data_IF_173786368694
#
_entry.id   IF_173786368694
#
_cell.length_a   1.000
_cell.length_b   1.000
_cell.length_c   1.000
_cell.angle_alpha   90.00
_cell.angle_beta   90.00
_cell.angle_gamma   90.00
#
_symmetry.space_group_name_H-M   'P 1'
#
loop_
_entity.id
_entity.type
_entity.pdbx_description
1 polymer ?
#
# COMPACT_ATOMS: atom_id res chain seq x y z
N UNK A 1 77.83 -12.12 -13.50
CA UNK A 1 77.27 -13.51 -13.43
C UNK A 1 75.59 -13.05 -11.93
N UNK A 2 74.54 -13.10 -12.84
CA UNK A 2 73.47 -12.29 -11.81
C UNK A 2 72.47 -13.47 -12.44
N UNK A 3 72.24 -13.89 -11.65
CA UNK A 3 70.88 -14.85 -11.68
C UNK A 3 70.03 -14.46 -11.34
N UNK A 4 68.90 -14.43 -12.03
CA UNK A 4 67.37 -14.08 -11.72
C UNK A 4 66.38 -15.27 -11.39
N UNK A 5 66.26 -15.84 -10.13
CA UNK A 5 64.95 -16.44 -10.14
C UNK A 5 63.94 -15.73 -10.84
N UNK A 6 63.23 -16.73 -11.09
CA UNK A 6 61.56 -16.07 -11.99
C UNK A 6 60.99 -16.71 -10.84
N UNK A 7 60.06 -16.78 -9.81
CA UNK A 7 58.49 -16.77 -8.94
C UNK A 7 57.64 -17.59 -10.39
N UNK A 8 57.41 -18.24 -10.18
CA UNK A 8 56.08 -19.51 -11.12
C UNK A 8 54.56 -18.86 -9.43
N UNK A 9 53.69 -18.12 -10.07
CA UNK A 9 52.58 -18.37 -9.13
C UNK A 9 51.80 -19.02 -9.99
N UNK A 10 51.39 -19.77 -9.21
CA UNK A 10 49.93 -21.25 -9.46
C UNK A 10 49.14 -20.48 -9.21
N UNK A 11 47.95 -19.91 -10.35
CA UNK A 11 46.55 -19.28 -9.95
C UNK A 11 45.82 -20.30 -9.99
N UNK A 12 45.37 -21.30 -8.90
CA UNK A 12 44.23 -22.31 -8.59
C UNK A 12 42.85 -21.40 -9.01
N UNK A 13 42.12 -21.58 -10.20
CA UNK A 13 41.07 -21.27 -10.24
C UNK A 13 39.60 -22.39 -9.61
N UNK A 14 39.01 -21.66 -8.70
CA UNK A 14 38.38 -22.44 -7.51
C UNK A 14 36.88 -21.84 -8.37
N UNK A 15 36.67 -23.01 -9.31
CA UNK A 15 35.33 -23.31 -10.10
C UNK A 15 34.22 -23.49 -8.60
N UNK A 16 33.32 -22.43 -8.58
CA UNK A 16 32.52 -22.36 -7.66
C UNK A 16 31.26 -23.07 -8.19
N UNK A 17 30.51 -23.79 -8.29
CA UNK A 17 29.66 -24.89 -8.98
C UNK A 17 28.77 -24.51 -8.23
N UNK A 18 28.03 -22.86 -9.16
CA UNK A 18 26.41 -22.31 -8.65
C UNK A 18 25.69 -23.48 -8.77
N UNK A 19 24.96 -24.33 -8.12
CA UNK A 19 24.02 -25.20 -8.14
C UNK A 19 23.10 -23.97 -7.97
N UNK A 20 22.28 -23.68 -9.40
CA UNK A 20 20.51 -22.91 -8.86
C UNK A 20 19.55 -24.01 -7.79
N UNK A 21 19.84 -23.13 -6.69
CA UNK A 21 18.61 -23.69 -6.44
C UNK A 21 17.28 -23.63 -6.60
N UNK A 22 16.59 -24.43 -7.28
CA UNK A 22 15.52 -24.14 -7.97
C UNK A 22 14.52 -23.63 -6.61
N UNK A 23 14.20 -22.62 -6.82
CA UNK A 23 12.80 -22.16 -5.78
C UNK A 23 11.52 -22.81 -6.51
N UNK A 24 11.38 -23.54 -7.71
CA UNK A 24 10.40 -24.01 -8.25
C UNK A 24 9.59 -25.01 -7.52
N UNK A 25 9.28 -24.82 -6.66
CA UNK A 25 7.87 -25.71 -5.88
C UNK A 25 7.56 -24.86 -4.66
N UNK A 26 6.77 -23.71 -5.27
CA UNK A 26 5.90 -23.11 -4.24
C UNK A 26 4.64 -23.83 -5.38
N UNK A 27 4.06 -24.73 -4.13
CA UNK A 27 2.53 -25.30 -4.23
C UNK A 27 1.25 -24.06 -4.55
N UNK A 28 1.15 -24.58 -5.75
CA UNK A 28 0.17 -23.80 -6.62
C UNK A 28 -1.26 -23.29 -5.24
N UNK A 29 -1.52 -22.24 -4.77
CA UNK A 29 -2.57 -21.93 -3.73
C UNK A 29 -4.01 -22.10 -4.97
N UNK A 30 -4.68 -23.59 -5.06
CA UNK A 30 -5.27 -23.66 -5.64
C UNK A 30 -5.23 -23.51 -7.10
N UNK A 31 -5.58 -24.94 -7.81
CA UNK A 31 -5.31 -25.23 -9.01
C UNK A 31 -6.48 -24.82 -9.96
N UNK A 32 -7.13 -23.68 -9.49
CA UNK A 32 -7.77 -22.20 -10.58
C UNK A 32 -6.77 -22.09 -11.52
N UNK A 33 -7.68 -21.74 -12.61
CA UNK A 33 -7.46 -20.24 -13.26
C UNK A 33 -6.62 -18.78 -12.97
N UNK A 34 -5.50 -18.51 -13.64
CA UNK A 34 -5.00 -17.28 -13.12
C UNK A 34 -4.26 -16.58 -14.18
N UNK A 35 -4.59 -15.11 -14.54
CA UNK A 35 -4.38 -13.95 -15.40
C UNK A 35 -3.59 -13.61 -14.81
N UNK A 36 -1.79 -13.38 -15.46
CA UNK A 36 -0.85 -12.50 -15.13
C UNK A 36 -0.16 -12.90 -14.15
N UNK A 37 1.18 -12.67 -13.87
CA UNK A 37 2.07 -12.87 -13.22
C UNK A 37 1.62 -12.88 -11.42
N UNK A 38 2.31 -13.54 -10.81
CA UNK A 38 1.86 -13.60 -9.63
C UNK A 38 2.55 -12.06 -8.76
N UNK A 39 1.36 -12.02 -7.21
CA UNK A 39 1.34 -10.89 -6.90
C UNK A 39 1.33 -11.06 -5.74
N UNK A 40 2.15 -10.39 -4.55
CA UNK A 40 2.01 -10.02 -3.54
C UNK A 40 0.99 -9.25 -2.95
N UNK A 41 0.44 -9.92 -1.87
CA UNK A 41 -0.32 -8.51 -1.27
C UNK A 41 -0.26 -7.02 -1.24
N UNK A 42 1.39 -7.03 -0.31
CA UNK A 42 1.96 -5.55 -0.44
C UNK A 42 1.78 -4.90 -2.36
N UNK A 43 2.33 -5.81 -2.86
CA UNK A 43 2.23 -5.09 -4.45
C UNK A 43 0.85 -4.71 -4.64
N UNK A 44 -0.12 -5.63 -4.37
CA UNK A 44 -1.52 -5.25 -4.62
C UNK A 44 -2.39 -3.92 -4.16
N UNK A 45 -1.67 -3.96 -2.60
CA UNK A 45 -1.95 -2.33 -2.09
C UNK A 45 -1.11 -1.21 -2.48
N UNK A 46 -0.06 -1.32 -2.76
CA UNK A 46 0.79 -0.57 -3.31
C UNK A 46 0.17 -0.30 -4.46
N UNK A 47 -0.21 -0.93 -5.41
CA UNK A 47 -0.37 -0.74 -6.44
C UNK A 47 -1.54 -0.15 -6.82
N UNK A 48 -2.76 -0.20 -5.66
CA UNK A 48 -4.40 -0.23 -5.43
C UNK A 48 -3.77 1.21 -5.04
N UNK A 49 -3.10 1.77 -4.05
CA UNK A 49 -3.00 3.00 -3.27
C UNK A 49 -2.25 3.94 -4.52
N UNK A 50 -1.19 3.73 -5.21
CA UNK A 50 -0.92 4.81 -6.11
C UNK A 50 -2.00 4.87 -7.30
N UNK A 51 -3.49 4.53 -7.57
CA UNK A 51 -4.64 5.26 -7.61
C UNK A 51 -5.12 6.05 -7.10
N UNK A 52 -5.51 5.84 -5.43
CA UNK A 52 -6.38 6.17 -4.28
C UNK A 52 -5.43 7.76 -4.32
N UNK A 53 -4.04 7.88 -4.48
CA UNK A 53 -3.42 9.14 -4.40
C UNK A 53 -3.29 10.26 -5.15
N UNK A 54 -3.47 9.48 -6.38
CA UNK A 54 -3.28 10.65 -7.81
C UNK A 54 -3.73 12.03 -7.42
N UNK A 55 -2.55 12.92 -7.50
CA UNK A 55 -3.23 14.70 -7.44
C UNK A 55 -3.29 15.18 -8.39
N UNK A 56 -4.37 15.53 -8.97
CA UNK A 56 -4.79 16.86 -10.18
C UNK A 56 -5.86 17.74 -10.06
N UNK A 57 -5.54 18.42 -10.92
CA UNK A 57 -7.19 19.39 -11.32
C UNK A 57 -8.08 19.10 -11.94
N UNK A 58 -9.08 19.31 -11.42
CA UNK A 58 -10.14 19.02 -12.58
C UNK A 58 -10.69 20.62 -13.02
N UNK A 59 -10.11 20.73 -14.63
CA UNK A 59 -10.20 21.79 -15.42
C UNK A 59 -11.31 21.91 -16.10
N UNK A 60 -12.06 23.15 -16.73
CA UNK A 60 -12.97 23.43 -17.11
C UNK A 60 -12.84 22.01 -18.78
N UNK A 61 -11.60 22.25 -19.19
CA UNK A 61 -11.39 21.40 -20.18
C UNK A 61 -11.73 19.49 -20.13
N UNK A 62 -11.00 19.09 -19.13
CA UNK A 62 -11.49 17.89 -18.23
C UNK A 62 -12.72 17.52 -18.31
N UNK A 63 -13.27 18.43 -17.91
CA UNK A 63 -14.94 18.33 -16.90
C UNK A 63 -16.11 18.15 -18.50
N UNK A 64 -15.48 19.17 -19.75
CA UNK A 64 -16.12 18.53 -20.83
C UNK A 64 -15.68 17.97 -22.16
N UNK A 65 -14.26 17.26 -21.25
CA UNK A 65 -13.83 16.63 -22.79
C UNK A 65 -13.68 17.22 -23.87
N UNK A 66 -12.13 18.04 -24.02
CA UNK A 66 -12.24 19.19 -25.51
C UNK A 66 -12.04 17.52 -26.15
N UNK A 67 -11.37 16.68 -25.84
CA UNK A 67 -11.15 15.48 -26.75
C UNK A 67 -12.33 14.72 -27.22
N UNK A 68 -13.27 15.20 -25.83
CA UNK A 68 -15.27 14.66 -26.83
C UNK A 68 -15.50 15.43 -27.27
N UNK A 69 -14.90 16.05 -27.97
CA UNK A 69 -16.37 17.00 -28.91
C UNK A 69 -17.23 17.28 -28.46
N UNK A 70 -17.79 17.76 -26.98
CA UNK A 70 -18.74 18.23 -26.36
C UNK A 70 -19.60 17.92 -25.98
N UNK A 71 -19.78 15.77 -26.24
CA UNK A 71 -20.58 15.09 -26.29
C UNK A 71 -20.33 14.59 -24.71
N UNK A 72 -19.52 14.96 -23.86
CA UNK A 72 -19.24 14.59 -22.49
C UNK A 72 -19.61 15.52 -21.42
N UNK A 73 -20.10 15.10 -20.55
CA UNK A 73 -19.70 16.00 -19.29
C UNK A 73 -19.79 15.63 -17.64
N UNK A 74 -18.59 15.61 -17.81
CA UNK A 74 -18.19 15.21 -15.82
C UNK A 74 -19.20 16.03 -15.09
N UNK A 75 -19.48 15.21 -13.95
CA UNK A 75 -20.66 15.81 -12.72
C UNK A 75 -19.50 15.85 -11.71
N UNK A 76 -17.98 15.83 -12.11
CA UNK A 76 -16.81 16.44 -11.26
C UNK A 76 -17.01 17.55 -11.18
N UNK A 77 -16.95 18.37 -10.02
CA UNK A 77 -16.29 19.77 -9.90
C UNK A 77 -15.14 20.39 -9.79
N UNK A 78 -15.33 21.59 -11.06
CA UNK A 78 -13.64 22.11 -11.34
C UNK A 78 -12.78 22.29 -9.88
N UNK A 79 -11.38 22.13 -9.67
CA UNK A 79 -10.47 21.88 -8.67
C UNK A 79 -9.51 21.40 -8.29
N UNK A 80 -9.09 21.08 -7.36
CA UNK A 80 -8.32 19.92 -7.04
C UNK A 80 -8.80 18.47 -6.92
N UNK A 81 -8.29 17.65 -6.80
CA UNK A 81 -8.58 16.27 -6.93
C UNK A 81 -7.45 15.15 -5.93
N UNK A 82 -8.13 14.48 -5.32
CA UNK A 82 -6.90 13.16 -5.03
C UNK A 82 -8.10 12.03 -5.67
N UNK A 83 -6.75 10.94 -5.92
CA UNK A 83 -7.50 10.04 -6.66
C UNK A 83 -7.70 9.81 -8.11
N UNK A 84 -7.77 9.07 -8.87
CA UNK A 84 -7.95 8.38 -10.24
C UNK A 84 -9.19 8.38 -10.87
N UNK A 85 -9.49 9.59 -11.57
CA UNK A 85 -11.03 9.69 -11.69
C UNK A 85 -11.67 8.18 -12.28
N UNK A 86 -13.15 8.33 -11.93
CA UNK A 86 -13.93 6.87 -12.00
C UNK A 86 -14.31 7.15 -13.52
N UNK A 87 -13.84 5.95 -14.14
CA UNK A 87 -14.50 6.08 -15.38
C UNK A 87 -15.38 4.44 -15.44
N UNK A 88 -16.78 4.27 -15.80
CA UNK A 88 -17.24 2.88 -15.90
C UNK A 88 -16.49 1.88 -17.22
N UNK A 89 -15.91 0.80 -17.05
CA UNK A 89 -14.98 -0.12 -16.95
C UNK A 89 -13.60 0.77 -17.83
N UNK A 90 -13.15 1.21 -17.17
CA UNK A 90 -11.93 2.50 -16.99
C UNK A 90 -11.17 1.33 -16.72
N UNK A 91 -9.80 1.46 -16.84
CA UNK A 91 -8.48 0.67 -16.75
C UNK A 91 -7.23 1.52 -17.40
N UNK A 92 -7.43 3.04 -16.99
CA UNK A 92 -6.44 3.85 -17.37
C UNK A 92 -5.26 3.36 -16.22
N UNK A 93 -4.02 3.70 -16.74
CA UNK A 93 -2.66 3.76 -15.71
C UNK A 93 -2.45 4.95 -15.24
N UNK A 94 -2.03 4.55 -14.01
CA UNK A 94 -1.90 5.86 -13.47
C UNK A 94 -1.03 7.26 -14.07
N UNK A 95 -0.14 6.64 -14.96
CA UNK A 95 1.13 7.68 -15.37
C UNK A 95 0.35 7.82 -16.78
N UNK A 96 -0.29 7.13 -17.29
CA UNK A 96 -1.32 8.03 -18.79
C UNK A 96 -2.28 8.84 -18.21
N UNK A 97 -2.99 8.06 -17.12
CA UNK A 97 -4.12 9.14 -16.73
C UNK A 97 -3.41 10.64 -16.05
N UNK A 98 -2.51 10.65 -15.41
CA UNK A 98 -1.72 12.22 -15.04
C UNK A 98 -1.52 12.79 -16.39
N UNK A 99 -0.83 11.96 -17.87
CA UNK A 99 -0.48 12.78 -19.00
C UNK A 99 -1.86 13.27 -19.66
N UNK A 100 -2.75 12.53 -19.84
CA UNK A 100 -3.97 12.49 -20.42
C UNK A 100 -4.83 13.66 -19.69
N UNK A 101 -5.08 13.77 -19.08
CA UNK A 101 -5.76 14.83 -17.80
C UNK A 101 -5.07 15.90 -17.96
N UNK A 102 -3.48 16.53 -17.76
CA UNK A 102 -2.79 17.39 -18.59
C UNK A 102 -3.54 17.60 -19.58
N UNK A 103 -3.19 16.82 -20.59
CA UNK A 103 -3.88 16.90 -22.02
C UNK A 103 -5.33 17.37 -22.22
N UNK A 104 -5.92 17.66 -21.00
CA UNK A 104 -7.72 17.83 -21.47
C UNK A 104 -9.00 16.90 -21.43
N UNK A 105 -8.45 15.29 -21.39
CA UNK A 105 -9.15 14.28 -21.47
C UNK A 105 -10.09 14.07 -20.40
N UNK A 106 -11.35 14.05 -20.75
CA UNK A 106 -12.61 13.81 -19.86
C UNK A 106 -12.08 13.11 -19.31
N UNK A 107 -12.75 13.03 -17.52
CA UNK A 107 -12.55 11.59 -16.30
C UNK A 107 -13.92 12.05 -15.58
N UNK A 108 -14.18 10.78 -15.00
CA UNK A 108 -14.95 10.91 -13.89
C UNK A 108 -16.43 10.90 -14.52
N UNK A 109 -17.23 9.61 -15.35
CA UNK A 109 -18.54 9.02 -15.57
C UNK A 109 -19.36 9.47 -14.84
N UNK A 110 -19.15 9.48 -13.58
CA UNK A 110 -20.29 9.94 -12.43
C UNK A 110 -21.36 8.56 -12.96
N UNK A 111 -22.41 9.11 -12.09
CA UNK A 111 -23.85 8.34 -12.87
C UNK A 111 -24.59 9.06 -13.35
N UNK A 112 -25.76 8.47 -14.65
CA UNK A 112 -26.36 8.86 -15.60
C UNK A 112 -25.76 8.70 -16.40
N UNK A 113 -24.25 8.13 -17.27
CA UNK A 113 -24.14 7.14 -18.47
C UNK A 113 -24.39 6.19 -18.12
N UNK A 114 -24.94 5.50 -19.93
CA UNK A 114 -24.65 3.79 -19.86
C UNK A 114 -23.49 3.48 -20.57
N UNK A 115 -23.11 2.32 -20.98
CA UNK A 115 -21.95 1.78 -21.70
C UNK A 115 -22.07 2.53 -22.89
N UNK A 116 -23.17 2.38 -23.47
CA UNK A 116 -23.91 2.93 -24.79
C UNK A 116 -23.72 4.19 -25.19
N UNK A 117 -23.73 5.11 -24.13
CA UNK A 117 -23.43 6.34 -24.16
C UNK A 117 -22.09 7.10 -23.82
N UNK A 118 -21.26 5.78 -23.29
CA UNK A 118 -19.94 6.98 -22.54
C UNK A 118 -18.81 6.57 -24.00
N UNK A 119 -18.25 7.94 -24.37
CA UNK A 119 -16.90 8.12 -25.46
C UNK A 119 -16.12 7.23 -25.04
N UNK A 120 -15.85 6.34 -24.96
CA UNK A 120 -14.41 5.67 -24.31
C UNK A 120 -13.41 5.89 -24.89
N UNK A 121 -13.21 6.28 -25.96
CA UNK A 121 -12.13 6.72 -25.95
C UNK A 121 -11.21 8.12 -25.64
N UNK A 122 -12.12 9.21 -25.34
CA UNK A 122 -11.67 10.22 -24.70
C UNK A 122 -11.63 10.78 -22.94
N UNK A 123 -12.32 9.48 -22.53
CA UNK A 123 -12.39 9.55 -21.41
C UNK A 123 -11.57 9.01 -20.48
N UNK A 124 -10.93 9.20 -19.40
CA UNK A 124 -9.56 8.27 -18.94
C UNK A 124 -10.65 8.04 -17.53
N UNK A 125 -9.72 7.29 -16.77
CA UNK A 125 -10.27 6.41 -15.66
C UNK A 125 -9.81 5.41 -15.32
N UNK A 126 -10.39 4.97 -14.20
CA UNK A 126 -10.56 3.12 -14.06
C UNK A 126 -12.23 2.99 -13.11
N UNK A 127 -12.50 2.02 -13.21
CA UNK A 127 -13.82 1.27 -12.66
C UNK A 127 -13.54 0.27 -11.41
N UNK A 128 -14.41 0.08 -10.60
CA UNK A 128 -14.16 -0.78 -9.65
C UNK A 128 -13.73 -1.98 -9.86
N UNK A 129 -13.79 -2.65 -11.04
CA UNK A 129 -13.12 -3.82 -11.34
C UNK A 129 -12.10 -3.52 -12.07
N UNK A 130 -11.63 -2.38 -12.94
CA UNK A 130 -10.35 -2.16 -13.32
C UNK A 130 -8.83 -1.66 -12.17
N UNK A 131 -9.60 -1.18 -11.36
CA UNK A 131 -8.60 -1.02 -10.44
C UNK A 131 -8.40 -2.31 -9.73
N UNK A 132 -9.22 -2.93 -9.29
CA UNK A 132 -9.00 -4.55 -8.81
C UNK A 132 -7.96 -5.60 -9.58
N UNK A 133 -8.21 -5.40 -10.81
CA UNK A 133 -7.14 -6.50 -11.48
C UNK A 133 -6.20 -5.30 -12.23
N UNK A 134 -6.09 -4.04 -12.45
CA UNK A 134 -4.85 -3.23 -11.74
C UNK A 134 -3.98 -4.05 -10.55
N UNK A 135 -4.43 -3.59 -9.75
CA UNK A 135 -3.95 -4.07 -8.27
C UNK A 135 -3.52 -5.55 -8.20
N UNK A 136 -4.07 -6.60 -8.71
CA UNK A 136 -3.59 -7.80 -9.00
C UNK A 136 -2.94 -7.88 -10.13
N UNK A 137 -2.18 -7.10 -10.99
CA UNK A 137 -1.72 -7.44 -12.61
C UNK A 137 -1.93 -8.08 -13.03
N UNK A 138 -3.45 -8.15 -13.50
CA UNK A 138 -4.06 -8.77 -13.93
C UNK A 138 -3.34 -8.54 -16.09
N UNK A 139 -3.27 -9.65 -16.61
CA UNK A 139 -3.12 -9.31 -18.08
C UNK A 139 -4.41 -8.53 -18.79
N UNK A 140 -5.20 -8.59 -18.64
CA UNK A 140 -6.59 -7.90 -19.02
C UNK A 140 -7.57 -7.17 -18.12
N UNK A 141 -7.95 -6.76 -18.46
CA UNK A 141 -9.65 -6.01 -17.45
C UNK A 141 -10.32 -6.47 -17.44
N UNK A 142 -10.92 -6.98 -16.32
CA UNK A 142 -11.51 -7.97 -16.25
C UNK A 142 -13.23 -6.96 -15.74
N UNK A 143 -14.15 -6.59 -16.91
CA UNK A 143 -14.69 -5.24 -16.77
C UNK A 143 -16.33 -5.47 -17.09
N UNK A 144 -17.31 -4.04 -16.38
CA UNK A 144 -18.27 -4.17 -16.77
C UNK A 144 -18.51 -3.87 -18.15
N UNK A 145 -18.12 -3.96 -19.22
CA UNK A 145 -18.46 -3.05 -20.59
C UNK A 145 -18.93 -3.99 -21.52
N UNK A 146 -20.10 -4.49 -20.44
CA UNK A 146 -21.45 -5.00 -21.05
C UNK A 146 -22.74 -4.36 -20.79
N UNK A 147 -24.05 -4.60 -21.74
CA UNK A 147 -25.57 -4.06 -21.14
C UNK A 147 -25.75 -5.00 -19.97
N UNK A 148 -25.31 -6.24 -19.32
CA UNK A 148 -25.51 -7.04 -18.33
C UNK A 148 -24.27 -7.57 -17.74
N UNK A 149 -23.68 -6.78 -16.83
CA UNK A 149 -21.83 -6.66 -16.28
C UNK A 149 -22.72 -7.65 -15.10
N UNK A 150 -22.07 -9.54 -15.42
CA UNK A 150 -22.22 -9.89 -14.44
C UNK A 150 -20.80 -10.31 -13.65
N UNK A 151 -20.09 -9.38 -12.80
CA UNK A 151 -18.70 -8.90 -12.81
C UNK A 151 -18.62 -10.61 -11.92
N UNK A 152 -19.09 -11.09 -10.72
CA UNK A 152 -18.29 -12.19 -10.02
C UNK A 152 -18.47 -13.25 -11.14
N UNK A 153 -19.38 -13.40 -12.05
CA UNK A 153 -19.00 -14.75 -12.81
C UNK A 153 -17.67 -14.44 -13.85
N UNK A 154 -17.13 -13.28 -14.30
CA UNK A 154 -15.98 -13.01 -14.72
C UNK A 154 -14.88 -12.88 -14.11
N UNK A 155 -15.07 -12.74 -12.66
CA UNK A 155 -13.65 -12.97 -11.52
C UNK A 155 -13.92 -14.29 -11.22
N UNK A 156 -15.15 -14.98 -11.12
CA UNK A 156 -14.75 -16.55 -10.91
C UNK A 156 -14.00 -17.57 -11.23
N UNK A 157 -13.54 -17.00 -12.60
CA UNK A 157 -12.23 -17.90 -13.42
C UNK A 157 -11.26 -17.80 -12.89
N UNK A 158 -10.88 -16.95 -12.36
CA UNK A 158 -9.48 -16.43 -11.55
C UNK A 158 -9.38 -16.42 -10.16
N UNK A 159 -10.66 -16.23 -9.60
CA UNK A 159 -10.32 -16.30 -8.22
C UNK A 159 -11.60 -17.55 -7.36
N UNK A 160 -11.34 -17.16 -5.94
CA UNK A 160 -12.00 -18.48 -5.24
C UNK A 160 -13.06 -17.73 -3.98
N UNK A 161 -14.08 -17.81 -3.51
CA UNK A 161 -14.37 -17.34 -2.31
C UNK A 161 -13.61 -17.49 -1.40
N UNK A 162 -13.56 -16.98 -0.22
CA UNK A 162 -12.60 -16.64 0.91
C UNK A 162 -13.11 -18.07 1.78
N UNK A 163 -12.81 -19.07 1.81
CA UNK A 163 -12.80 -20.22 2.90
C UNK A 163 -13.90 -19.48 4.37
N UNK A 164 -15.15 -20.15 4.87
CA UNK A 164 -15.37 -20.23 6.35
C UNK A 164 -15.69 -18.47 6.42
N UNK A 165 -14.90 -17.59 5.08
CA UNK A 165 -15.82 -16.06 5.33
C UNK A 165 -17.89 -16.22 4.60
N UNK A 166 -18.33 -15.45 5.61
CA UNK A 166 -19.73 -15.44 5.48
C UNK A 166 -20.15 -14.07 6.39
N UNK A 167 -19.90 -12.70 5.03
CA UNK A 167 -20.12 -11.13 5.85
C UNK A 167 -21.29 -11.42 6.43
N UNK A 168 -22.42 -11.87 6.11
CA UNK A 168 -23.99 -11.52 6.26
C UNK A 168 -24.25 -12.02 7.58
N UNK A 169 -23.63 -13.20 7.80
CA UNK A 169 -23.31 -13.93 9.30
C UNK A 169 -22.67 -13.57 10.13
N UNK A 170 -21.47 -12.46 9.92
CA UNK A 170 -20.49 -11.99 10.81
C UNK A 170 -19.73 -12.73 10.64
N UNK A 171 -19.34 -13.48 9.69
CA UNK A 171 -18.01 -14.67 9.90
C UNK A 171 -17.31 -13.91 8.97
N UNK A 172 -16.44 -12.84 9.39
CA UNK A 172 -15.00 -12.75 8.74
C UNK A 172 -13.74 -12.85 8.57
N UNK A 173 -13.30 -13.95 9.94
CA UNK A 173 -12.62 -14.62 9.96
C UNK A 173 -11.60 -15.37 8.49
N UNK A 174 -10.81 -14.76 8.45
CA UNK A 174 -9.87 -15.28 6.84
C UNK A 174 -9.41 -14.48 5.97
N UNK A 175 -10.35 -13.21 5.72
CA UNK A 175 -10.52 -11.96 5.10
C UNK A 175 -8.71 -11.39 5.63
N UNK A 176 -7.80 -11.62 4.38
CA UNK A 176 -6.67 -10.67 4.35
C UNK A 176 -6.66 -9.51 3.16
N UNK A 177 -5.27 -8.76 3.73
CA UNK A 177 -4.73 -8.05 2.71
C UNK A 177 -4.98 -8.17 1.04
N UNK A 178 -5.95 -7.49 0.31
CA UNK A 178 -5.48 -7.98 -0.85
C UNK A 178 -6.60 -8.74 -1.51
N UNK A 179 -7.29 -9.57 -0.37
CA UNK A 179 -8.98 -10.05 -0.78
C UNK A 179 -9.76 -8.60 -1.38
N UNK A 180 -10.68 -9.47 -2.01
CA UNK A 180 -11.99 -8.57 -2.80
C UNK A 180 -13.19 -8.55 -2.13
N UNK A 181 -13.91 -7.54 -1.63
CA UNK A 181 -15.69 -7.48 -1.37
C UNK A 181 -16.24 -7.19 -2.92
N UNK A 182 -16.93 -8.42 -3.03
CA UNK A 182 -17.55 -8.41 -4.39
C UNK A 182 -18.81 -8.49 -4.09
N UNK A 183 -19.93 -7.72 -5.06
CA UNK A 183 -21.39 -7.66 -5.57
C UNK A 183 -21.68 -7.83 -6.77
N UNK A 184 -23.29 -8.14 -7.04
CA UNK A 184 -23.48 -7.70 -8.62
C UNK A 184 -22.94 -6.33 -9.32
N UNK A 185 -22.51 -5.59 -8.84
CA UNK A 185 -22.67 -4.07 -9.46
C UNK A 185 -21.08 -3.37 -9.09
N UNK A 186 -20.10 -3.99 -7.87
CA UNK A 186 -18.92 -3.24 -7.61
C UNK A 186 -17.83 -4.70 -6.71
N UNK A 187 -16.82 -3.96 -6.80
CA UNK A 187 -15.80 -4.79 -6.24
C UNK A 187 -14.94 -3.48 -5.59
N UNK A 188 -14.27 -3.48 -4.07
CA UNK A 188 -13.26 -3.43 -3.14
C UNK A 188 -12.02 -4.50 -2.76
N UNK A 189 -11.31 -3.39 -2.57
CA UNK A 189 -10.08 -3.95 -2.39
C UNK A 189 -9.99 -3.86 -0.86
N UNK A 190 -9.79 -4.65 -0.14
CA UNK A 190 -9.02 -5.07 0.99
C UNK A 190 -7.84 -4.55 1.58
N UNK A 191 -8.07 -4.04 2.57
CA UNK A 191 -6.22 -3.52 3.22
C UNK A 191 -6.40 -4.30 4.51
N UNK A 192 -7.11 -4.04 5.36
CA UNK A 192 -7.04 -3.78 6.69
C UNK A 192 -8.36 -3.89 7.53
N UNK A 193 -7.76 -4.67 9.02
CA UNK A 193 -9.03 -4.48 9.48
C UNK A 193 -8.57 -3.66 10.68
N UNK A 194 -9.49 -2.32 10.76
CA UNK A 194 -8.67 -1.36 12.26
C UNK A 194 -8.85 -2.76 13.51
N UNK A 195 -8.02 -1.94 14.63
CA UNK A 195 -8.14 -2.88 15.64
C UNK A 195 -9.77 -3.13 16.30
N UNK A 196 -10.24 -1.76 15.82
CA UNK A 196 -12.26 -1.55 16.40
C UNK A 196 -13.00 -2.59 15.70
N UNK A 197 -11.99 -3.53 14.60
CA UNK A 197 -13.12 -4.20 13.99
C UNK A 197 -13.70 -3.89 12.89
N UNK A 198 -12.77 -2.08 12.06
CA UNK A 198 -13.47 -1.87 10.71
C UNK A 198 -12.60 -1.77 9.67
N UNK A 199 -13.27 -2.59 8.80
CA UNK A 199 -12.31 -2.71 7.40
C UNK A 199 -12.26 -1.44 6.51
N UNK A 200 -10.85 -1.03 6.82
CA UNK A 200 -10.34 -0.19 5.41
C UNK A 200 -10.24 -0.96 4.13
N UNK A 201 -10.54 -0.03 3.13
CA UNK A 201 -10.84 -0.06 2.01
C UNK A 201 -9.79 0.51 0.86
N UNK A 202 -9.65 0.02 -0.23
CA UNK A 202 -9.56 1.35 -1.77
C UNK A 202 -10.54 0.60 -2.57
N UNK A 203 -11.77 1.74 -3.35
CA UNK A 203 -12.33 1.49 -4.12
C UNK A 203 -12.40 2.70 -4.78
N UNK A 204 -12.99 2.26 -6.44
CA UNK A 204 -13.52 3.30 -7.23
C UNK A 204 -14.65 3.40 -7.75
N UNK A 205 -15.23 4.31 -6.99
CA UNK A 205 -16.78 4.73 -7.22
C UNK A 205 -17.00 5.94 -7.59
N UNK A 206 -17.99 6.32 -7.10
CA UNK A 206 -18.43 8.09 -8.20
C UNK A 206 -17.46 9.08 -7.87
N UNK A 207 -17.24 8.68 -6.71
CA UNK A 207 -16.26 9.93 -6.84
C UNK A 207 -14.65 9.68 -7.09
N UNK A 208 -14.46 8.40 -7.95
CA UNK A 208 -13.14 8.47 -8.31
C UNK A 208 -12.46 7.17 -6.99
N UNK A 209 -11.25 6.79 -6.99
CA UNK A 209 -10.33 6.10 -6.56
C UNK A 209 -10.08 6.99 -4.96
N UNK A 210 -10.55 5.98 -4.05
CA UNK A 210 -10.18 6.27 -2.66
C UNK A 210 -9.99 4.91 -1.15
N UNK A 211 -9.00 5.44 -0.79
CA UNK A 211 -9.11 4.93 0.35
C UNK A 211 -10.03 5.29 1.41
N UNK A 212 -10.55 4.57 2.30
CA UNK A 212 -11.59 4.82 3.05
C UNK A 212 -12.01 3.46 4.08
N UNK A 213 -12.76 4.09 5.36
CA UNK A 213 -13.39 2.57 5.79
C UNK A 213 -14.69 2.21 5.33
N UNK A 214 -15.16 1.14 5.31
CA UNK A 214 -16.95 0.53 5.23
C UNK A 214 -17.41 -0.44 6.51
N UNK A 215 -18.43 -0.09 6.93
CA UNK A 215 -18.96 -0.86 7.65
C UNK A 215 -19.31 -2.41 7.63
N UNK A 216 -18.76 -3.54 7.98
CA UNK A 216 -19.59 -5.23 8.00
C UNK A 216 -21.03 -5.09 7.85
N UNK A 217 -21.81 -4.30 8.26
CA UNK A 217 -23.14 -4.14 8.28
C UNK A 217 -23.88 -3.37 6.96
N UNK A 218 -22.68 -2.54 6.22
CA UNK A 218 -23.10 -2.28 5.01
C UNK A 218 -22.69 -3.42 4.30
N UNK A 219 -21.89 -3.68 4.33
CA UNK A 219 -21.36 -4.95 2.91
C UNK A 219 -22.18 -6.04 3.46
N UNK A 220 -22.75 -6.64 4.48
CA UNK A 220 -23.54 -7.36 4.32
C UNK A 220 -25.06 -7.13 4.00
N UNK A 221 -25.47 -5.77 4.47
CA UNK A 221 -26.65 -5.51 3.79
C UNK A 221 -26.49 -5.37 2.17
N UNK A 222 -25.66 -4.73 1.75
CA UNK A 222 -25.34 -4.58 -0.08
C UNK A 222 -25.22 -6.58 -0.70
N UNK A 223 -24.82 -7.44 0.66
CA UNK A 223 -25.12 -8.64 -0.55
C UNK A 223 -23.44 -9.49 -0.91
N UNK A 224 -22.63 -8.54 -0.48
CA UNK A 224 -21.14 -8.57 -0.59
C UNK A 224 -20.58 -10.00 -0.37
N UNK A 225 -19.82 -10.59 -0.88
CA UNK A 225 -18.66 -12.32 -0.30
C UNK A 225 -17.65 -11.51 -0.80
N UNK A 226 -16.70 -12.22 0.06
CA UNK A 226 -15.10 -12.10 0.07
C UNK A 226 -14.87 -13.26 -1.38
N UNK A 227 -13.70 -12.45 -1.88
CA UNK A 227 -12.76 -13.37 -2.82
C UNK A 227 -11.47 -13.35 -2.79
N UNK A 228 -10.64 -13.98 -3.09
CA UNK A 228 -9.31 -13.75 -3.29
C UNK A 228 -9.10 -14.53 -4.58
N UNK A 229 -7.66 -13.69 -5.25
CA UNK A 229 -6.86 -14.11 -6.55
C UNK A 229 -6.42 -15.17 -6.59
N UNK A 230 -6.11 -16.20 -7.16
CA UNK A 230 -5.60 -17.35 -7.25
C UNK A 230 -4.30 -17.34 -7.30
N UNK A 231 -3.93 -16.22 -8.00
CA UNK A 231 -2.16 -16.06 -8.06
C UNK A 231 -2.09 -15.06 -6.90
N UNK A 232 -2.28 -14.21 -5.70
CA UNK A 232 -2.10 -13.97 -4.93
C UNK A 232 -0.72 -14.60 -4.20
N UNK A 233 -0.10 -14.01 -3.44
CA UNK A 233 1.30 -14.47 -3.17
C UNK A 233 0.89 -13.82 -1.35
N UNK A 234 1.17 -14.59 0.15
CA UNK A 234 0.86 -13.81 1.13
C UNK A 234 2.55 -13.44 1.24
N UNK A 235 2.96 -12.26 1.91
CA UNK A 235 4.10 -11.74 2.51
C UNK A 235 4.57 -12.46 3.60
N UNK A 236 5.15 -13.36 3.48
CA UNK A 236 6.09 -13.87 3.99
C UNK A 236 6.98 -13.18 5.27
N UNK A 237 6.49 -13.09 6.11
CA UNK A 237 7.22 -11.52 7.19
C UNK A 237 7.48 -10.29 6.67
N UNK A 238 6.98 -9.57 6.09
CA UNK A 238 7.18 -8.70 5.26
C UNK A 238 8.41 -7.43 5.94
N UNK A 239 8.83 -6.98 5.43
CA UNK A 239 10.11 -6.02 5.96
C UNK A 239 8.81 -4.39 6.90
N UNK A 240 9.52 -4.12 7.90
CA UNK A 240 8.69 -2.65 8.47
C UNK A 240 7.68 -3.65 9.82
N UNK A 241 7.92 -4.64 10.03
CA UNK A 241 6.83 -5.63 11.44
C UNK A 241 7.71 -5.87 11.94
N UNK A 242 7.52 -6.03 13.38
CA UNK A 242 8.04 -6.11 14.92
C UNK A 242 9.00 -7.39 14.71
N UNK A 243 8.61 -8.06 13.63
CA UNK A 243 9.56 -9.24 13.51
C UNK A 243 10.36 -9.70 12.27
N UNK A 244 10.33 -8.19 11.54
CA UNK A 244 11.66 -8.19 10.74
C UNK A 244 11.47 -6.52 10.46
N UNK A 245 12.41 -6.20 11.01
CA UNK A 245 12.02 -4.61 11.14
C UNK A 245 13.42 -4.13 10.12
N UNK A 246 13.24 -2.90 8.98
CA UNK A 246 13.97 -2.14 8.46
C UNK A 246 15.31 -1.77 9.23
N UNK A 247 16.28 -2.24 8.61
CA UNK A 247 17.63 -1.89 9.49
C UNK A 247 18.07 -0.60 9.01
N UNK A 248 18.21 0.45 9.38
CA UNK A 248 19.04 1.18 9.05
C UNK A 248 20.15 1.90 10.19
N UNK A 249 21.43 2.10 9.60
CA UNK A 249 22.58 2.60 10.30
C UNK A 249 22.97 3.82 9.92
N UNK A 250 22.33 4.86 10.55
CA UNK A 250 22.52 6.53 10.33
C UNK A 250 23.70 6.54 10.59
N UNK A 251 24.41 7.44 10.04
CA UNK A 251 25.57 8.23 10.78
C UNK A 251 25.41 9.96 10.56
N UNK A 252 26.48 10.76 10.65
CA UNK A 252 26.42 11.79 10.81
C UNK A 252 25.46 12.62 9.58
N UNK A 253 25.56 12.09 8.30
CA UNK A 253 24.72 12.45 7.30
C UNK A 253 23.50 11.91 7.09
N UNK A 254 22.47 12.79 6.45
CA UNK A 254 21.16 12.39 6.57
C UNK A 254 20.71 11.36 5.76
N UNK A 255 19.97 10.32 6.77
CA UNK A 255 19.29 9.27 5.40
C UNK A 255 18.24 9.48 5.53
N UNK A 256 17.53 9.06 4.13
CA UNK A 256 16.12 9.47 3.63
C UNK A 256 15.62 8.32 3.17
N UNK A 257 14.23 7.92 3.64
CA UNK A 257 13.84 6.43 3.46
C UNK A 257 12.37 7.10 3.04
N UNK A 258 11.69 6.52 1.84
CA UNK A 258 10.43 6.80 1.31
C UNK A 258 9.59 5.23 1.87
N UNK A 259 7.83 5.68 2.41
CA UNK A 259 7.58 4.37 3.48
C UNK A 259 6.33 4.65 3.12
N UNK A 260 5.43 3.69 3.72
CA UNK A 260 3.66 3.77 3.53
C UNK A 260 3.30 3.23 4.47
N UNK A 261 2.21 3.47 5.26
CA UNK A 261 2.16 3.02 6.58
C UNK A 261 0.34 2.30 6.18
N UNK A 262 0.23 2.30 4.63
CA UNK A 262 -1.01 1.58 4.27
C UNK A 262 -0.41 0.18 3.97
N UNK A 263 1.05 -0.06 3.22
CA UNK A 263 1.30 -1.02 3.03
C UNK A 263 1.73 -2.38 3.80
N UNK A 264 1.86 -1.48 5.39
CA UNK A 264 2.87 -2.85 6.31
C UNK A 264 1.09 -2.56 6.97
N UNK A 265 1.19 -3.81 7.28
CA UNK A 265 -0.07 -4.36 8.16
C UNK A 265 0.64 -4.71 9.54
N UNK A 266 1.74 -4.57 9.98
CA UNK A 266 2.03 -4.44 11.34
C UNK A 266 0.97 -3.33 11.93
N UNK A 267 -0.33 -4.21 12.69
CA UNK A 267 -0.62 -3.52 14.08
C UNK A 267 -0.51 -4.08 14.75
N UNK A 268 0.90 -4.08 15.70
CA UNK A 268 1.37 -4.57 16.95
C UNK A 268 1.00 -3.95 17.59
N UNK A 269 1.31 -2.65 17.41
CA UNK A 269 1.42 -1.29 18.62
C UNK A 269 0.01 -0.46 18.63
N UNK A 270 -0.72 -0.78 19.37
CA UNK A 270 -1.64 0.49 19.45
C UNK A 270 -2.05 1.75 20.45
N UNK A 271 -0.81 1.79 21.37
CA UNK A 271 -0.69 2.89 22.31
C UNK A 271 0.57 2.62 22.56
N UNK A 272 1.42 3.89 22.87
CA UNK A 272 3.22 3.83 23.56
C UNK A 272 3.35 4.09 25.08
N UNK A 273 3.76 4.30 26.33
CA UNK A 273 3.65 4.25 27.66
C UNK A 273 4.19 5.87 27.81
N UNK A 274 4.61 6.05 26.83
CA UNK A 274 5.01 7.88 27.03
C UNK A 274 3.46 8.56 26.83
N UNK A 275 2.53 8.17 26.17
CA UNK A 275 1.28 8.60 25.79
C UNK A 275 -0.17 7.65 25.75
N UNK A 276 -0.50 6.56 27.09
CA UNK A 276 -1.09 5.34 27.34
C UNK A 276 -2.77 6.09 26.68
N UNK A 277 -2.61 7.25 26.88
CA UNK A 277 -4.50 7.80 26.51
C UNK A 277 -4.79 7.75 24.85
N UNK A 278 -3.54 7.95 23.93
CA UNK A 278 -3.70 8.26 22.93
C UNK A 278 -3.90 7.04 22.24
N UNK A 279 -4.83 6.95 21.08
CA UNK A 279 -5.17 5.49 20.41
C UNK A 279 -4.58 5.29 19.07
N UNK A 280 -2.89 4.77 18.70
CA UNK A 280 -2.97 5.01 17.45
C UNK A 280 -3.24 3.41 16.77
N UNK A 281 -4.50 3.41 16.30
CA UNK A 281 -4.97 1.80 15.65
C UNK A 281 -4.95 1.59 14.31
N UNK A 282 -4.06 2.44 13.82
CA UNK A 282 -3.64 2.38 12.11
C UNK A 282 -2.41 1.60 11.82
N UNK A 283 -1.96 0.70 10.70
CA UNK A 283 -0.73 0.12 10.60
C UNK A 283 0.61 1.12 10.83
N UNK A 284 1.52 0.26 11.15
CA UNK A 284 2.75 1.12 11.60
C UNK A 284 4.20 0.40 10.49
N UNK A 285 4.50 1.00 10.35
CA UNK A 285 6.63 0.85 9.96
C UNK A 285 7.33 0.48 10.63
N UNK A 286 8.05 -0.62 10.83
CA UNK A 286 8.95 -0.39 11.74
C UNK A 286 10.39 -0.46 11.28
N UNK A 287 11.40 0.38 12.04
CA UNK A 287 12.74 0.55 11.88
C UNK A 287 13.75 0.29 12.74
N UNK A 288 14.34 -0.40 12.54
CA UNK A 288 15.53 -1.02 13.38
C UNK A 288 17.04 -0.03 13.59
N UNK A 289 17.31 0.91 14.42
CA UNK A 289 18.15 1.61 14.10
C UNK A 289 19.67 1.28 14.95
N UNK A 290 20.43 0.84 14.39
CA UNK A 290 21.88 -0.03 14.75
C UNK A 290 22.96 1.87 15.27
N UNK A 291 23.18 1.90 16.33
CA UNK A 291 24.27 2.75 16.51
C UNK A 291 25.16 2.09 17.30
N UNK A 292 26.50 2.58 17.05
CA UNK A 292 27.76 2.11 17.28
C UNK A 292 28.42 2.33 18.81
N UNK A 293 27.77 3.70 18.63
CA UNK A 293 28.39 4.97 20.30
C UNK A 293 27.35 5.14 20.49
N UNK A 294 27.93 5.98 21.59
CA UNK A 294 26.76 6.59 22.36
C UNK A 294 26.80 8.26 21.03
N UNK A 295 25.31 8.82 21.02
CA UNK A 295 25.10 9.74 20.40
C UNK A 295 24.08 10.50 20.45
N UNK A 296 23.56 11.38 19.66
CA UNK A 296 22.13 12.13 19.21
C UNK A 296 21.42 11.72 17.79
N UNK A 297 20.50 10.83 18.20
CA UNK A 297 19.43 10.70 17.36
C UNK A 297 18.56 12.14 16.80
N UNK A 298 18.73 11.95 15.47
CA UNK A 298 17.24 13.02 14.71
C UNK A 298 16.83 12.19 13.98
N UNK A 299 15.48 12.59 14.00
CA UNK A 299 14.24 11.78 13.23
C UNK A 299 13.52 12.61 12.97
N UNK A 300 13.18 12.92 11.51
CA UNK A 300 11.75 13.44 11.39
C UNK A 300 11.17 12.92 10.00
N UNK A 301 9.83 12.75 10.13
CA UNK A 301 8.65 12.67 8.59
C UNK A 301 8.53 13.70 7.93
N UNK A 302 8.37 13.34 6.80
CA UNK A 302 7.33 14.71 6.10
C UNK A 302 6.12 13.76 5.56
N UNK A 303 4.93 14.10 5.52
CA UNK A 303 4.08 13.81 4.96
C UNK A 303 2.97 14.23 4.22
N UNK A 304 2.27 13.98 3.20
CA UNK A 304 1.24 14.99 2.59
C UNK A 304 0.23 15.03 3.12
N UNK A 305 0.07 16.04 4.07
CA UNK A 305 -1.06 16.95 5.09
C UNK A 305 -2.33 16.93 4.21
N UNK A 306 -1.97 17.62 2.58
CA UNK A 306 -3.69 17.44 2.29
C UNK A 306 -4.00 16.20 1.59
N UNK A 307 -3.27 15.22 1.55
CA UNK A 307 -4.14 13.76 1.68
C UNK A 307 -4.89 13.17 3.08
N UNK A 308 -5.17 14.17 3.91
CA UNK A 308 -5.42 13.88 5.26
C UNK A 308 -4.82 12.43 6.09
N UNK A 309 -3.04 12.39 5.85
CA UNK A 309 -2.59 11.61 6.29
C UNK A 309 -1.97 11.99 7.75
N UNK A 310 -2.06 11.26 8.39
CA UNK A 310 -1.76 11.63 9.99
C UNK A 310 -0.09 10.34 10.57
N UNK A 311 1.15 10.24 10.11
CA UNK A 311 1.50 9.31 10.49
C UNK A 311 2.38 9.88 11.83
N UNK A 312 2.81 9.65 12.76
CA UNK A 312 3.33 9.87 14.16
C UNK A 312 4.68 9.38 14.73
N UNK A 313 6.01 9.60 14.62
CA UNK A 313 7.02 9.08 15.16
C UNK A 313 7.08 8.84 16.44
N UNK A 314 7.45 7.24 17.02
CA UNK A 314 7.91 6.73 17.89
C UNK A 314 9.12 6.02 18.08
N UNK A 315 10.05 6.52 19.01
CA UNK A 315 11.55 6.05 19.71
C UNK A 315 11.10 4.89 20.44
N UNK A 316 11.58 3.83 20.63
CA UNK A 316 11.41 2.77 21.38
C UNK A 316 13.21 1.95 21.66
N UNK A 317 13.15 1.73 23.17
CA UNK A 317 14.42 0.73 23.10
C UNK A 317 14.20 -0.57 23.01
N UNK A 318 13.15 -1.48 23.02
CA UNK A 318 12.82 -2.79 22.55
C UNK A 318 11.15 -2.76 21.91
N UNK A 319 10.75 -3.97 21.37
CA UNK A 319 9.74 -3.96 20.29
C UNK A 319 8.55 -4.71 21.99
N UNK A 320 8.78 -4.77 22.81
CA UNK A 320 8.13 -5.50 23.94
C UNK A 320 6.77 -4.77 24.17
N UNK A 321 5.46 -5.54 24.36
CA UNK A 321 3.95 -5.15 24.19
C UNK A 321 3.56 -5.43 25.48
N UNK A 322 2.34 -4.98 26.16
CA UNK A 322 1.82 -6.17 26.83
C UNK A 322 0.61 -6.51 25.76
N UNK A 323 -0.76 -7.39 26.56
CA UNK A 323 -1.34 -7.89 26.04
C UNK A 323 -2.78 -6.91 25.05
N UNK A 324 -2.26 -5.73 25.37
CA UNK A 324 -3.63 -4.85 24.99
C UNK A 324 -2.71 -3.91 23.94
N UNK A 325 -1.59 -4.46 22.92
CA UNK A 325 -1.05 -3.80 22.13
C UNK A 325 0.27 -2.52 22.94
N UNK A 326 0.29 -2.49 24.04
CA UNK A 326 1.01 -0.82 24.31
C UNK A 326 2.83 -1.45 24.32
N UNK A 327 2.72 -0.38 23.54
CA UNK A 327 4.19 -0.67 23.54
C UNK A 327 5.01 0.10 25.03
N UNK A 328 5.96 -1.10 25.50
CA UNK A 328 6.26 -0.34 27.07
C UNK A 328 7.56 0.33 27.07
N UNK A 329 8.42 0.11 26.13
CA UNK A 329 9.59 1.16 26.09
C UNK A 329 9.36 2.25 25.62
N UNK A 330 8.62 2.80 25.00
CA UNK A 330 8.70 4.14 24.47
C UNK A 330 9.87 5.02 25.40
N UNK A 331 10.44 5.77 24.36
CA UNK A 331 11.08 6.63 25.49
C UNK A 331 11.21 8.07 24.43
N UNK A 332 10.76 8.48 23.35
CA UNK A 332 10.49 9.34 22.92
C UNK A 332 9.22 9.28 21.82
N UNK A 333 8.09 10.52 21.57
CA UNK A 333 7.09 10.69 20.81
C UNK A 333 6.90 11.89 20.02
N UNK A 334 6.58 11.79 19.07
CA UNK A 334 6.31 13.49 18.65
C UNK A 334 5.39 12.80 16.70
N UNK A 335 4.80 14.27 16.59
CA UNK A 335 4.37 13.90 15.59
C UNK A 335 4.66 14.00 14.06
N UNK A 336 6.22 14.52 14.13
CA UNK A 336 7.26 15.10 12.85
C UNK A 336 8.53 14.80 12.91
N UNK A 337 9.14 15.00 14.20
CA UNK A 337 10.64 15.00 14.84
C UNK A 337 10.87 14.57 16.46
N UNK A 338 11.92 13.77 16.08
CA UNK A 338 12.57 13.76 17.51
C UNK A 338 13.52 13.91 17.40
N UNK A 339 14.26 13.75 18.48
CA UNK A 339 15.49 14.23 18.99
C UNK A 339 15.71 13.44 20.30
N UNK A 340 16.72 12.50 20.35
CA UNK A 340 17.08 11.65 21.63
C UNK A 340 18.05 11.56 21.80
N UNK A 341 19.22 11.39 23.23
CA UNK A 341 20.40 10.81 23.06
C UNK A 341 20.31 9.52 23.51
N UNK A 342 21.17 8.79 22.45
CA UNK A 342 21.01 7.33 22.91
C UNK A 342 22.50 6.72 22.99
N UNK A 343 22.42 5.84 23.97
CA UNK A 343 23.72 4.91 23.84
C UNK A 343 24.10 4.00 22.78
N UNK A 344 25.04 3.41 22.65
CA UNK A 344 25.39 2.07 21.77
C UNK A 344 24.38 1.08 21.51
N UNK A 345 23.71 0.90 20.53
CA UNK A 345 22.98 -0.35 20.55
C UNK A 345 21.79 -0.60 19.92
N UNK A 346 21.07 -1.36 19.48
CA UNK A 346 19.62 -1.60 18.47
C UNK A 346 18.66 -0.32 19.42
N UNK A 347 17.79 -0.20 18.45
CA UNK A 347 16.85 1.24 18.97
C UNK A 347 15.66 0.75 17.90
N UNK A 348 14.43 1.30 18.15
CA UNK A 348 12.98 1.50 17.55
C UNK A 348 12.55 2.41 16.93
N UNK A 349 12.67 2.61 15.67
CA UNK A 349 11.59 3.83 15.06
C UNK A 349 10.37 3.45 14.63
N UNK A 350 9.40 3.95 15.12
CA UNK A 350 8.40 3.71 14.27
C UNK A 350 7.65 4.62 13.63
N UNK A 351 7.24 4.59 12.87
CA UNK A 351 5.96 5.64 11.61
C UNK A 351 4.90 4.71 11.69
N UNK A 352 3.83 5.36 12.62
CA UNK A 352 2.36 4.70 13.06
C UNK A 352 1.31 6.04 12.38
N UNK A 353 0.64 5.13 11.64
CA UNK A 353 -0.90 5.79 11.05
C UNK A 353 -1.72 6.20 11.91
N UNK A 354 -2.04 7.45 12.61
CA UNK A 354 -2.59 7.49 13.81
C UNK A 354 -4.36 8.08 12.88
N UNK A 355 -5.24 8.02 14.10
CA UNK A 355 -6.59 8.21 13.36
C UNK A 355 -7.12 7.29 12.21
N UNK A 356 -6.81 6.07 11.90
CA UNK A 356 -6.88 5.40 10.32
C UNK A 356 -6.85 6.17 9.37
N UNK A 357 -5.74 7.31 9.22
CA UNK A 357 -5.08 7.90 8.32
C UNK A 357 -3.70 7.32 7.71
N UNK A 358 -3.48 6.30 7.59
CA UNK A 358 -1.91 5.79 7.35
C UNK A 358 -1.82 6.32 5.59
N UNK A 359 -0.78 6.12 5.48
CA UNK A 359 -0.05 6.73 4.15
C UNK A 359 1.60 7.10 4.26
N UNK A 360 1.79 7.53 2.93
CA UNK A 360 3.07 7.95 2.25
C UNK A 360 3.60 8.81 3.34
N UNK A 361 5.00 8.42 3.87
CA UNK A 361 5.94 9.28 4.39
C UNK A 361 7.40 9.49 3.77
N UNK A 362 7.98 10.79 3.52
CA UNK A 362 10.07 10.30 3.76
C UNK A 362 10.04 10.84 5.16
N UNK A 363 11.08 9.74 5.64
CA UNK A 363 11.67 9.39 6.86
C UNK A 363 13.06 9.95 6.71
N UNK A 364 13.26 11.08 7.24
CA UNK A 364 15.01 11.23 7.23
C UNK A 364 15.45 11.12 9.18
N UNK A 365 16.40 10.14 8.62
CA UNK A 365 17.03 9.97 9.99
C UNK A 365 18.72 10.49 10.02
N UNK A 366 19.43 11.36 11.01
CA UNK A 366 21.01 11.56 11.18
C UNK A 366 21.37 11.06 12.72
N UNK A 367 22.25 10.83 12.73
CA UNK A 367 23.14 10.44 14.01
C UNK A 367 24.56 10.72 14.35
N UNK A 368 24.83 12.20 15.46
CA UNK A 368 25.64 12.67 15.42
C UNK A 368 26.22 11.97 16.42
N UNK A 369 27.34 11.09 16.22
CA UNK A 369 28.27 10.66 17.74
C UNK A 369 28.65 11.41 18.91
N UNK A 370 28.62 11.25 20.05
CA UNK A 370 28.88 11.98 20.92
C UNK A 370 30.66 12.43 20.70
N UNK A 371 31.23 13.47 21.20
CA UNK A 371 33.00 13.84 21.01
C UNK A 371 34.00 12.82 21.92
N UNK A 372 34.22 12.02 21.61
CA UNK A 372 35.87 10.90 21.97
C UNK A 372 36.34 11.99 22.73
N UNK A 373 35.59 11.99 24.45
CA UNK A 373 36.82 12.60 25.17
C UNK A 373 38.15 12.44 25.13
N UNK A 374 39.40 12.79 25.05
CA UNK A 374 40.61 12.30 24.50
C UNK A 374 41.48 12.50 25.99
#
# INVERSE_FOLDING_TARGET
MMRTRRTTFSLTFLLVLWTSSSCDDALSPGGGAVDGPPVTTSQAILTADRYARVHWTMTTANRQGITCEGTFLSNYPVGDRIGVGYKWGGWTDVDEFVEKVAQGYATGTGGGLTYETIPFDCVVGVSCTGLVSRAWHLNHKYTLNYPDPDIPRKFREITHTVPGVDISAGQVEGVRKGDVFINEYHTMLFVYETTNGIPMIIDSSYDGVRFRSVSWGELASEGYTAIRYNNILEDSDPPGTASNPIVLTPGPSETSVEGNTRDVVSLEFHRYALAPAFQQPGPEVVYEIVVGEPGTLTASITEFKTESINNDLHLLSSLDTDSTGVALDCIARDDDFIEAALEGGNWYLIVDGTNNAPGEYTLTVAFEPEPTTR
#
